data_IF_399471990143
#
_entry.id   IF_399471990143
#
_cell.length_a   1.000
_cell.length_b   1.000
_cell.length_c   1.000
_cell.angle_alpha   90.00
_cell.angle_beta   90.00
_cell.angle_gamma   90.00
#
_symmetry.space_group_name_H-M   'P 1'
#
loop_
_entity.id
_entity.type
_entity.pdbx_description
1 polymer ?
#
# COMPACT_ATOMS: atom_id res chain seq x y z
N UNK A 1 -20.06 -3.98 1.66
CA UNK A 1 -20.44 -2.82 1.13
C UNK A 1 -20.01 -2.46 -0.26
N UNK A 2 -20.39 -1.92 -1.34
CA UNK A 2 -20.27 -1.54 -2.68
C UNK A 2 -19.05 -0.52 -2.75
N UNK A 3 -18.14 -1.26 -3.03
CA UNK A 3 -16.80 -0.18 -3.44
C UNK A 3 -16.76 1.17 -4.55
N UNK A 4 -17.69 0.74 -5.71
CA UNK A 4 -17.80 1.78 -6.74
C UNK A 4 -16.93 1.51 -8.01
N UNK A 5 -15.89 -0.05 -7.68
CA UNK A 5 -15.06 -0.18 -9.19
C UNK A 5 -15.30 -1.72 -9.06
N UNK A 6 -16.44 -2.35 -9.26
CA UNK A 6 -16.96 -3.61 -9.51
C UNK A 6 -16.71 -4.65 -8.28
N UNK A 7 -16.65 -4.08 -7.04
CA UNK A 7 -16.32 -4.99 -6.02
C UNK A 7 -17.30 -5.12 -4.58
N UNK A 8 -17.85 -5.75 -4.40
CA UNK A 8 -18.56 -5.59 -2.71
C UNK A 8 -17.13 -5.99 -2.01
N UNK A 9 -17.01 -5.22 -0.93
CA UNK A 9 -16.01 -5.71 0.25
C UNK A 9 -17.03 -6.16 1.36
N UNK A 10 -16.60 -7.01 2.19
CA UNK A 10 -16.93 -7.65 3.02
C UNK A 10 -15.50 -8.67 3.92
N UNK A 11 -15.80 -8.00 5.52
CA UNK A 11 -14.43 -8.19 6.61
C UNK A 11 -15.21 -8.95 7.47
N UNK A 12 -14.42 -10.45 7.88
CA UNK A 12 -15.08 -10.79 9.36
C UNK A 12 -14.20 -10.81 10.08
N UNK A 13 -14.08 -10.91 11.33
CA UNK A 13 -13.24 -10.60 12.48
C UNK A 13 -12.92 -11.57 13.57
N UNK A 14 -12.30 -12.50 13.45
CA UNK A 14 -11.87 -13.88 14.49
C UNK A 14 -11.82 -13.37 15.55
N UNK A 15 -12.32 -14.14 16.45
CA UNK A 15 -11.84 -14.22 18.21
C UNK A 15 -11.46 -15.23 18.37
N UNK A 16 -10.69 -15.14 19.98
CA UNK A 16 -9.79 -16.25 20.16
C UNK A 16 -10.29 -17.67 20.21
N UNK A 17 -11.28 -17.83 19.81
CA UNK A 17 -11.55 -19.32 19.72
C UNK A 17 -12.10 -20.00 18.45
N UNK A 18 -11.72 -18.82 17.48
CA UNK A 18 -11.78 -18.86 15.68
C UNK A 18 -13.46 -19.15 15.20
N UNK A 19 -14.08 -17.97 16.28
CA UNK A 19 -15.73 -17.84 15.73
C UNK A 19 -15.31 -16.71 14.28
N UNK A 20 -15.92 -16.39 13.58
CA UNK A 20 -15.94 -15.04 12.80
C UNK A 20 -16.81 -14.44 13.06
N UNK A 21 -17.33 -13.00 12.86
CA UNK A 21 -18.30 -12.21 12.96
C UNK A 21 -18.35 -11.54 11.41
N UNK A 22 -19.17 -10.93 11.10
CA UNK A 22 -18.82 -9.97 9.75
C UNK A 22 -18.69 -8.37 10.57
N UNK A 23 -17.57 -8.38 9.93
CA UNK A 23 -17.59 -6.48 10.59
C UNK A 23 -19.22 -5.72 10.29
N UNK A 24 -18.92 -4.29 10.54
CA UNK A 24 -19.93 -3.56 11.11
C UNK A 24 -20.10 -2.84 10.20
N UNK A 25 -20.66 -1.63 9.30
CA UNK A 25 -20.52 -0.37 8.48
C UNK A 25 -19.75 0.27 9.13
N UNK A 26 -19.48 0.64 10.37
CA UNK A 26 -18.79 1.16 10.77
C UNK A 26 -16.89 0.95 10.52
N UNK A 27 -16.97 -0.46 10.91
CA UNK A 27 -15.80 -0.91 10.89
C UNK A 27 -15.39 -1.37 9.28
N UNK A 28 -16.26 -1.51 8.57
CA UNK A 28 -15.77 -1.62 7.20
C UNK A 28 -15.84 -0.02 6.40
N UNK A 29 -15.73 1.08 7.35
CA UNK A 29 -15.73 2.08 6.67
C UNK A 29 -14.11 2.58 6.63
N UNK A 30 -13.51 2.05 7.29
CA UNK A 30 -11.56 1.77 7.04
C UNK A 30 -11.21 1.33 5.62
N UNK A 31 -12.12 0.40 5.30
CA UNK A 31 -11.53 -0.64 3.81
C UNK A 31 -12.60 0.29 2.70
N UNK A 32 -13.40 1.02 2.68
CA UNK A 32 -13.69 1.97 1.27
C UNK A 32 -12.75 3.36 1.61
N UNK A 33 -12.34 3.96 2.58
CA UNK A 33 -11.07 5.08 2.76
C UNK A 33 -10.12 4.87 1.70
N UNK A 34 -9.60 3.21 1.43
CA UNK A 34 -8.35 3.30 0.45
C UNK A 34 -8.99 2.72 -0.94
N UNK A 35 -9.95 1.71 -0.56
CA UNK A 35 -10.71 0.86 -1.68
C UNK A 35 -12.27 1.18 -2.30
N UNK A 36 -12.28 2.30 -2.36
CA UNK A 36 -13.48 2.97 -3.23
C UNK A 36 -13.08 3.65 -4.03
N UNK A 37 -13.39 3.67 -5.19
CA UNK A 37 -13.33 4.37 -6.36
C UNK A 37 -14.28 5.86 -6.61
N UNK A 38 -14.41 6.28 -7.56
CA UNK A 38 -15.14 7.85 -7.68
C UNK A 38 -17.03 7.20 -8.33
N UNK A 39 -16.96 5.92 -8.65
CA UNK A 39 -18.12 5.66 -9.52
C UNK A 39 -19.04 4.98 -8.78
N UNK A 40 -20.10 5.40 -7.70
CA UNK A 40 -21.28 5.05 -7.44
C UNK A 40 -21.50 3.95 -6.21
N UNK A 41 -20.55 4.57 -4.81
CA UNK A 41 -21.48 3.68 -4.02
C UNK A 41 -22.54 4.33 -3.73
N UNK A 42 -22.86 2.95 -2.00
CA UNK A 42 -24.31 3.17 -1.54
C UNK A 42 -25.00 4.87 -1.02
N UNK A 43 -23.83 5.73 -1.12
CA UNK A 43 -23.65 6.69 -0.93
C UNK A 43 -22.66 8.00 -1.66
N UNK A 44 -23.68 8.63 -2.39
CA UNK A 44 -23.38 9.13 -3.41
C UNK A 44 -22.46 10.63 -2.87
N UNK A 45 -22.98 10.98 -2.04
CA UNK A 45 -22.04 12.05 -1.21
C UNK A 45 -20.93 11.84 -0.45
N UNK A 46 -20.63 10.41 -0.37
CA UNK A 46 -18.97 10.06 -0.15
C UNK A 46 -18.37 9.31 -0.78
N UNK A 47 -17.21 9.90 -1.09
CA UNK A 47 -16.56 9.59 -2.47
C UNK A 47 -14.95 9.49 -1.36
N UNK A 48 -15.01 8.35 -0.91
CA UNK A 48 -13.63 8.50 0.02
C UNK A 48 -12.20 7.93 -0.93
N UNK A 49 -12.64 8.08 -1.89
CA UNK A 49 -11.77 7.57 -2.97
C UNK A 49 -10.66 8.60 -2.23
N UNK A 50 -9.49 7.92 -2.16
CA UNK A 50 -8.60 8.99 -1.66
C UNK A 50 -7.76 8.53 -3.14
N UNK A 51 -7.60 7.66 -3.89
CA UNK A 51 -7.69 7.33 -5.23
C UNK A 51 -6.68 6.87 -5.26
N UNK A 52 -5.87 6.58 -4.05
CA UNK A 52 -4.51 5.57 -4.55
C UNK A 52 -4.88 4.54 -4.82
N UNK A 53 -5.06 4.83 -6.28
CA UNK A 53 -6.05 3.52 -7.02
C UNK A 53 -4.45 2.50 -7.41
N UNK A 54 -3.46 3.41 -6.97
CA UNK A 54 -2.27 2.46 -7.05
C UNK A 54 -2.07 1.71 -6.45
N UNK A 55 -2.19 1.55 -5.07
CA UNK A 55 -2.55 0.71 -4.25
C UNK A 55 -3.64 -0.50 -4.72
N UNK A 56 -4.65 -0.17 -5.11
CA UNK A 56 -5.67 -1.18 -6.17
C UNK A 56 -5.43 -2.46 -6.82
N UNK A 57 -3.88 -1.70 -7.49
CA UNK A 57 -3.64 -2.09 -8.68
C UNK A 57 -2.83 -3.66 -8.53
N UNK A 58 -2.53 -4.03 -6.78
CA UNK A 58 -2.06 -5.12 -6.39
C UNK A 58 -2.64 -5.66 -5.40
N UNK A 59 -4.06 -4.93 -5.16
CA UNK A 59 -4.75 -5.31 -3.68
C UNK A 59 -5.89 -6.18 -4.07
N UNK A 60 -6.12 -6.28 -5.59
CA UNK A 60 -7.30 -7.11 -5.63
C UNK A 60 -7.46 -8.52 -6.70
N UNK A 61 -7.67 -9.31 -6.64
CA UNK A 61 -7.57 -10.81 -7.61
C UNK A 61 -7.60 -10.45 -9.24
N UNK A 62 -7.11 -11.22 -9.78
CA UNK A 62 -6.76 -10.81 -11.51
C UNK A 62 -7.69 -12.11 -11.78
N UNK A 63 -8.44 -11.98 -12.97
CA UNK A 63 -8.56 -13.21 -13.96
C UNK A 63 -7.68 -12.80 -15.22
N UNK A 64 -6.89 -13.80 -15.47
CA UNK A 64 -5.49 -13.47 -16.11
C UNK A 64 -6.57 -14.64 -17.60
N UNK A 65 -6.03 -13.76 -18.87
CA UNK A 65 -6.75 -13.32 -19.97
C UNK A 65 -6.25 -15.01 -20.44
N UNK A 66 -7.65 -15.70 -21.53
CA UNK A 66 -7.82 -16.86 -22.19
C UNK A 66 -8.29 -17.56 -21.14
N UNK A 67 -7.50 -19.20 -21.54
CA UNK A 67 -7.72 -20.24 -20.64
C UNK A 67 -7.20 -20.53 -19.14
N UNK A 68 -6.38 -19.28 -18.94
CA UNK A 68 -5.64 -19.09 -17.75
C UNK A 68 -6.67 -18.82 -16.33
N UNK A 69 -7.18 -18.13 -16.89
CA UNK A 69 -9.02 -17.39 -15.77
C UNK A 69 -8.35 -17.09 -14.43
N UNK A 70 -8.98 -17.40 -13.56
CA UNK A 70 -8.69 -16.45 -12.08
C UNK A 70 -7.66 -17.84 -11.86
N UNK A 71 -6.86 -17.21 -11.33
CA UNK A 71 -5.75 -17.96 -10.24
C UNK A 71 -5.91 -17.13 -8.69
N UNK A 72 -6.35 -18.21 -8.02
CA UNK A 72 -6.31 -18.11 -6.46
C UNK A 72 -5.21 -17.93 -6.10
N UNK A 73 -4.54 -16.92 -5.24
CA UNK A 73 -2.79 -17.05 -4.54
C UNK A 73 -2.20 -17.95 -5.34
N UNK A 74 -1.84 -17.98 -6.69
CA UNK A 74 -0.92 -18.90 -7.14
C UNK A 74 0.58 -17.84 -7.20
N UNK A 75 0.48 -16.59 -6.60
CA UNK A 75 1.81 -15.94 -6.14
C UNK A 75 2.48 -15.83 -7.72
N UNK A 76 1.91 -15.30 -8.59
CA UNK A 76 3.10 -15.09 -9.94
C UNK A 76 3.71 -16.98 -9.99
N UNK A 77 3.34 -17.79 -10.11
CA UNK A 77 3.87 -19.07 -9.97
C UNK A 77 4.77 -19.26 -8.94
N UNK A 78 4.68 -18.61 -7.85
CA UNK A 78 5.81 -19.40 -6.65
C UNK A 78 5.94 -20.20 -6.96
N UNK A 79 7.68 -20.59 -6.72
CA UNK A 79 8.25 -21.72 -6.91
C UNK A 79 9.11 -21.78 -4.99
N UNK A 80 9.10 -22.11 -4.06
CA UNK A 80 9.59 -22.72 -2.90
C UNK A 80 10.98 -23.10 -3.31
N UNK A 81 11.62 -22.25 -2.81
CA UNK A 81 13.66 -22.59 -2.48
C UNK A 81 13.47 -23.43 -0.92
N UNK A 82 13.64 -24.92 -0.74
CA UNK A 82 13.27 -25.51 0.53
C UNK A 82 14.65 -25.42 1.23
N UNK A 83 16.11 -24.92 0.78
CA UNK A 83 17.08 -24.90 1.27
C UNK A 83 16.86 -23.20 1.99
N UNK A 84 16.14 -22.34 1.44
CA UNK A 84 16.50 -21.10 2.26
C UNK A 84 16.79 -20.65 3.78
N UNK A 85 17.55 -19.83 3.67
CA UNK A 85 17.85 -19.76 5.63
C UNK A 85 16.30 -19.01 5.90
N UNK A 86 16.23 -18.76 7.19
CA UNK A 86 15.45 -18.41 7.90
C UNK A 86 15.06 -16.70 6.82
N UNK A 87 16.01 -16.03 7.02
CA UNK A 87 16.28 -14.37 6.85
C UNK A 87 16.51 -14.11 5.50
N UNK A 88 16.40 -15.00 4.46
CA UNK A 88 16.56 -15.86 2.91
C UNK A 88 15.22 -15.61 2.55
N UNK A 89 14.93 -14.38 0.88
CA UNK A 89 13.71 -15.03 -0.06
C UNK A 89 13.53 -16.29 0.08
N UNK A 90 12.06 -16.88 -0.01
CA UNK A 90 11.84 -18.24 0.23
C UNK A 90 11.93 -18.79 -1.01
N UNK A 91 11.62 -18.27 -1.95
CA UNK A 91 11.96 -18.68 -3.66
C UNK A 91 11.79 -17.90 -4.67
N UNK A 92 11.01 -18.01 -5.80
CA UNK A 92 11.58 -16.89 -6.66
C UNK A 92 9.75 -17.44 -7.58
N UNK A 93 9.96 -15.93 -8.43
CA UNK A 93 8.10 -15.99 -9.24
C UNK A 93 8.41 -16.64 -10.45
N UNK A 94 7.43 -17.23 -11.00
CA UNK A 94 8.21 -17.65 -12.36
C UNK A 94 6.94 -16.88 -13.35
N UNK A 95 6.07 -15.66 -13.43
CA UNK A 95 5.73 -14.79 -14.01
C UNK A 95 6.04 -13.57 -13.76
N UNK A 96 5.81 -12.47 -15.11
CA UNK A 96 6.45 -11.65 -15.36
C UNK A 96 5.05 -10.55 -14.77
N UNK A 97 5.67 -9.45 -14.49
CA UNK A 97 4.51 -8.00 -14.59
C UNK A 97 3.79 -7.77 -15.38
N UNK A 98 2.33 -8.49 -15.28
CA UNK A 98 1.35 -8.53 -16.08
C UNK A 98 1.12 -6.79 -16.93
N UNK A 99 1.04 -6.78 -17.85
CA UNK A 99 0.50 -5.54 -18.27
C UNK A 99 -0.95 -5.18 -18.28
N UNK A 100 -1.01 -4.53 -17.54
CA UNK A 100 -2.92 -3.35 -17.27
C UNK A 100 -3.03 -3.28 -18.92
N UNK A 101 -4.58 -3.59 -19.36
CA UNK A 101 -4.96 -2.70 -20.47
C UNK A 101 -4.90 -1.68 -21.24
N UNK A 102 -4.95 -0.84 -19.75
CA UNK A 102 -5.49 0.67 -19.88
C UNK A 102 -4.01 1.50 -20.37
N UNK A 103 -3.26 1.03 -19.61
CA UNK A 103 -2.00 1.77 -19.14
C UNK A 103 -0.95 1.16 -19.73
N UNK A 104 -0.85 0.04 -20.88
CA UNK A 104 0.00 -0.85 -21.43
C UNK A 104 1.55 -0.55 -20.41
N UNK A 105 1.19 -1.28 -18.98
CA UNK A 105 2.66 -0.85 -18.33
C UNK A 105 2.05 -2.11 -17.33
N UNK A 106 3.53 -2.38 -16.94
CA UNK A 106 3.30 -3.56 -15.76
C UNK A 106 2.82 -3.18 -14.24
N UNK A 107 1.77 -3.74 -13.84
CA UNK A 107 0.73 -3.50 -12.51
C UNK A 107 2.05 -3.10 -11.59
N UNK A 108 2.82 -3.98 -11.32
CA UNK A 108 4.16 -4.24 -10.26
C UNK A 108 4.99 -2.39 -10.12
N UNK A 109 4.77 -2.83 -11.50
CA UNK A 109 5.53 -1.29 -12.03
C UNK A 109 5.18 0.25 -12.35
N UNK A 110 3.68 -0.02 -12.74
CA UNK A 110 2.78 1.18 -12.41
C UNK A 110 2.94 1.27 -10.81
N UNK A 111 2.58 0.15 -9.76
CA UNK A 111 2.52 0.52 -8.21
C UNK A 111 3.89 0.97 -7.86
N UNK A 112 5.12 0.67 -8.18
CA UNK A 112 6.26 1.48 -7.86
C UNK A 112 6.73 2.64 -8.29
N UNK A 113 6.51 2.93 -9.44
CA UNK A 113 6.15 4.13 -10.06
C UNK A 113 5.60 5.42 -9.20
N UNK A 114 4.90 4.82 -8.66
CA UNK A 114 3.47 5.59 -8.32
C UNK A 114 3.26 5.68 -6.66
N UNK A 115 3.87 5.05 -6.12
CA UNK A 115 3.44 4.63 -4.35
C UNK A 115 4.38 6.13 -3.89
N UNK A 116 3.71 7.16 -3.12
CA UNK A 116 3.98 7.67 -1.85
C UNK A 116 3.04 7.88 -0.79
N UNK A 117 4.63 8.04 0.21
CA UNK A 117 4.05 7.38 1.67
C UNK A 117 4.86 6.23 2.19
N UNK A 118 4.88 6.53 3.72
CA UNK A 118 6.31 6.02 4.46
C UNK A 118 6.74 4.79 3.83
N UNK A 119 7.36 4.36 2.92
CA UNK A 119 8.07 3.49 2.21
C UNK A 119 6.65 2.39 1.28
N UNK A 120 7.09 1.95 0.42
CA UNK A 120 6.30 0.99 -0.47
C UNK A 120 4.57 0.05 0.66
N UNK A 121 4.92 0.15 1.77
CA UNK A 121 4.19 -0.64 2.21
C UNK A 121 3.34 0.12 3.80
N UNK A 122 3.33 1.31 3.69
CA UNK A 122 3.52 2.03 4.92
C UNK A 122 5.03 2.14 5.87
N UNK A 123 5.40 1.16 6.40
CA UNK A 123 6.44 0.66 6.77
C UNK A 123 7.34 -0.45 5.76
N UNK A 124 8.11 -0.02 5.07
CA UNK A 124 9.05 -0.59 4.60
C UNK A 124 9.85 -2.36 4.86
N UNK A 125 8.88 -3.76 4.71
CA UNK A 125 9.84 -4.91 5.57
C UNK A 125 11.03 -5.11 5.16
N UNK A 126 12.09 -4.74 6.38
CA UNK A 126 13.28 -5.23 6.31
C UNK A 126 14.16 -5.59 5.33
N UNK A 127 13.61 -6.82 4.43
CA UNK A 127 14.03 -7.53 3.88
C UNK A 127 14.40 -6.76 2.40
N UNK A 128 13.11 -6.25 2.30
CA UNK A 128 13.06 -4.74 0.87
C UNK A 128 13.90 -3.33 1.26
N UNK A 129 14.10 -3.38 2.39
CA UNK A 129 15.25 -2.06 2.56
C UNK A 129 16.55 -3.13 1.87
N UNK A 130 17.05 -4.29 2.57
CA UNK A 130 18.01 -4.71 2.94
C UNK A 130 18.25 -4.79 1.06
N UNK A 131 17.14 -4.81 0.38
CA UNK A 131 17.16 -5.24 -1.46
C UNK A 131 17.76 -4.40 -2.21
N UNK A 132 16.72 -3.08 -1.68
CA UNK A 132 16.91 -1.80 -2.03
C UNK A 132 18.27 -0.85 -2.00
N UNK A 133 18.73 -1.09 -0.61
CA UNK A 133 19.90 -0.75 -0.16
C UNK A 133 20.94 -1.28 -0.92
N UNK A 134 21.01 -2.29 -1.38
CA UNK A 134 22.05 -3.28 -2.01
C UNK A 134 22.00 -2.99 -3.54
N UNK A 135 20.66 -2.93 -4.05
CA UNK A 135 20.24 -2.36 -5.45
C UNK A 135 20.86 -1.13 -6.23
N UNK A 136 19.81 0.10 -5.05
CA UNK A 136 20.27 1.18 -5.62
C UNK A 136 21.32 1.76 -4.79
N UNK A 137 22.37 2.17 -5.89
CA UNK A 137 23.50 2.82 -5.82
C UNK A 137 24.41 3.55 -6.74
N UNK A 138 24.83 4.62 -6.50
CA UNK A 138 25.92 5.04 -7.35
C UNK A 138 26.49 4.28 -8.49
N UNK A 139 27.23 2.98 -7.27
CA UNK A 139 28.03 2.14 -8.35
C UNK A 139 27.00 1.50 -9.02
N UNK A 140 26.08 1.25 -8.90
CA UNK A 140 25.40 0.16 -10.18
C UNK A 140 24.19 1.37 -11.42
N UNK A 141 24.88 3.08 -11.35
CA UNK A 141 24.33 3.63 -12.26
C UNK A 141 22.83 4.35 -11.58
N UNK A 142 22.52 4.27 -10.61
CA UNK A 142 21.77 5.05 -9.73
C UNK A 142 22.06 6.79 -9.44
N UNK A 143 20.71 7.61 -9.71
CA UNK A 143 21.09 8.77 -9.10
C UNK A 143 21.92 8.90 -8.12
N UNK A 144 21.33 8.11 -7.23
CA UNK A 144 21.76 8.70 -5.37
C UNK A 144 21.82 6.61 -5.14
N UNK A 145 22.11 6.99 -3.93
CA UNK A 145 22.17 5.64 -2.74
C UNK A 145 20.60 5.49 -2.29
N UNK A 146 19.86 4.47 -2.43
CA UNK A 146 18.91 4.29 -1.32
C UNK A 146 18.80 4.89 -0.10
N UNK A 147 18.23 6.03 0.58
CA UNK A 147 18.65 6.92 1.73
C UNK A 147 17.44 6.15 2.82
N UNK A 148 17.79 6.46 4.30
CA UNK A 148 17.36 5.93 5.13
C UNK A 148 15.98 7.37 5.17
N UNK A 149 15.29 7.10 6.28
CA UNK A 149 14.07 7.95 6.10
C UNK A 149 15.00 8.83 7.48
N UNK A 150 14.82 10.31 6.93
CA UNK A 150 14.81 11.12 8.30
C UNK A 150 13.88 11.59 8.92
N UNK A 151 13.89 11.04 10.19
CA UNK A 151 12.35 11.32 10.79
C UNK A 151 12.67 12.50 11.69
N UNK A 152 13.78 13.20 12.18
CA UNK A 152 14.33 14.47 12.72
C UNK A 152 13.29 15.52 12.86
N UNK A 153 12.79 15.83 11.49
CA UNK A 153 11.72 16.89 10.73
C UNK A 153 10.86 16.40 10.03
N UNK A 154 9.77 17.26 9.57
CA UNK A 154 8.99 17.10 8.91
C UNK A 154 9.55 17.52 7.76
N UNK A 155 10.14 18.55 7.05
CA UNK A 155 10.83 18.66 5.79
C UNK A 155 11.70 17.76 5.53
N UNK A 156 12.50 16.88 6.39
CA UNK A 156 13.55 15.82 6.11
C UNK A 156 13.09 14.74 5.45
N UNK A 157 11.88 14.27 6.78
CA UNK A 157 10.50 13.08 6.04
C UNK A 157 10.23 13.37 4.59
N UNK A 158 9.91 14.29 4.37
CA UNK A 158 9.39 14.83 2.90
C UNK A 158 10.37 14.62 2.28
N UNK A 159 11.51 14.82 2.53
CA UNK A 159 12.44 14.90 1.38
C UNK A 159 13.06 13.56 1.34
N UNK A 160 13.37 13.14 2.52
CA UNK A 160 13.62 11.39 1.83
C UNK A 160 12.76 10.62 1.35
N UNK A 161 11.21 10.93 1.30
CA UNK A 161 10.48 10.33 0.68
C UNK A 161 10.12 10.57 -0.51
N UNK A 162 10.47 11.70 -1.60
CA UNK A 162 10.57 12.26 -2.52
C UNK A 162 11.96 11.54 -3.07
N UNK A 163 13.11 11.52 -2.40
CA UNK A 163 13.92 10.74 -3.26
C UNK A 163 13.88 9.37 -3.34
N UNK A 164 13.14 8.68 -2.20
CA UNK A 164 13.03 7.28 -2.32
C UNK A 164 12.32 6.67 -4.05
N UNK A 165 11.01 7.77 -4.10
CA UNK A 165 10.17 7.42 -5.01
C UNK A 165 10.74 8.02 -6.15
N UNK A 166 11.87 8.94 -6.70
CA UNK A 166 12.64 8.92 -7.69
C UNK A 166 13.28 7.60 -8.13
N UNK A 167 13.84 7.14 -7.31
CA UNK A 167 14.68 5.88 -7.22
C UNK A 167 14.37 4.66 -7.41
N UNK A 168 12.81 4.45 -7.02
CA UNK A 168 12.14 3.32 -7.43
C UNK A 168 11.73 3.53 -8.87
N UNK A 169 11.15 5.04 -9.20
CA UNK A 169 11.06 5.18 -10.80
C UNK A 169 12.72 5.27 -11.77
N UNK A 170 13.27 5.18 -11.16
CA UNK A 170 15.19 4.87 -11.74
C UNK A 170 14.77 3.24 -11.84
N UNK A 171 14.65 2.56 -10.54
CA UNK A 171 14.91 1.36 -10.57
C UNK A 171 13.65 0.09 -11.57
N UNK A 172 12.56 0.68 -12.02
CA UNK A 172 11.62 0.36 -12.57
C UNK A 172 11.78 0.76 -13.96
N UNK A 173 12.17 1.88 -14.25
CA UNK A 173 12.42 2.92 -15.54
C UNK A 173 13.57 1.39 -16.11
N UNK A 174 14.71 1.01 -15.12
CA UNK A 174 15.79 0.00 -15.70
C UNK A 174 15.61 -1.18 -15.96
N UNK A 175 14.20 -1.42 -15.55
CA UNK A 175 13.92 -3.20 -15.33
C UNK A 175 14.52 -3.95 -14.28
N UNK A 176 15.23 -3.39 -13.63
CA UNK A 176 15.71 -3.75 -12.42
C UNK A 176 15.45 -4.41 -11.36
N UNK A 177 13.67 -4.73 -11.31
CA UNK A 177 13.02 -4.99 -10.39
C UNK A 177 12.61 -6.32 -11.11
N UNK A 178 12.66 -6.74 -12.23
CA UNK A 178 13.20 -8.21 -12.61
C UNK A 178 13.85 -8.87 -12.75
N UNK A 179 13.82 -10.42 -12.60
CA UNK A 179 14.95 -11.15 -13.26
C UNK A 179 14.87 -10.97 -14.86
N UNK A 180 16.59 -11.96 -14.93
CA UNK A 180 16.74 -11.57 -16.41
C UNK A 180 15.51 -12.97 -17.24
N UNK A 181 14.94 -13.42 -16.72
CA UNK A 181 13.86 -14.39 -17.13
C UNK A 181 12.70 -13.74 -16.88
N UNK A 182 12.49 -11.92 -16.89
CA UNK A 182 11.54 -11.32 -16.25
C UNK A 182 10.29 -11.14 -15.58
N UNK A 183 10.70 -12.60 -14.85
CA UNK A 183 9.66 -12.31 -13.68
C UNK A 183 10.18 -11.48 -12.29
N UNK A 184 8.92 -10.85 -11.77
CA UNK A 184 8.97 -9.91 -10.31
C UNK A 184 10.52 -10.90 -9.84
N UNK A 185 11.21 -9.69 -9.37
CA UNK A 185 12.02 -10.20 -7.74
C UNK A 185 11.35 -10.35 -6.97
N UNK A 186 11.60 -12.11 -6.34
CA UNK A 186 10.94 -12.37 -5.04
C UNK A 186 10.90 -11.72 -3.63
N UNK A 187 12.13 -10.92 -3.61
CA UNK A 187 13.04 -10.02 -2.59
C UNK A 187 11.78 -8.79 -2.47
N UNK A 188 10.85 -8.74 -3.54
CA UNK A 188 9.85 -7.47 -3.38
C UNK A 188 8.52 -7.90 -2.95
N UNK A 189 8.22 -9.47 -3.03
CA UNK A 189 7.22 -9.77 -3.02
C UNK A 189 7.04 -11.06 -1.44
N UNK A 190 8.08 -11.67 -1.11
CA UNK A 190 7.64 -13.10 -0.88
C UNK A 190 8.48 -12.56 0.34
N UNK A 191 8.22 -12.62 1.98
CA UNK A 191 8.72 -12.51 3.06
C UNK A 191 9.74 -13.51 3.58
N UNK A 192 10.73 -13.24 3.68
CA UNK A 192 11.80 -14.60 4.55
C UNK A 192 10.78 -14.94 5.51
N UNK A 193 10.88 -16.47 6.02
CA UNK A 193 10.59 -17.10 7.42
C UNK A 193 10.63 -16.21 8.45
N UNK A 194 11.17 -15.65 8.87
CA UNK A 194 11.24 -15.08 10.09
C UNK A 194 10.11 -14.09 9.97
N UNK A 195 10.41 -13.04 8.96
CA UNK A 195 9.37 -11.63 8.59
C UNK A 195 8.14 -12.35 9.10
N UNK A 196 7.34 -13.59 8.42
CA UNK A 196 6.43 -14.05 7.67
C UNK A 196 5.39 -14.31 9.33
N UNK A 197 6.68 -15.24 9.74
CA UNK A 197 6.21 -15.91 11.15
C UNK A 197 5.91 -14.68 12.41
N UNK A 198 7.00 -13.29 12.21
CA UNK A 198 6.52 -12.13 13.39
C UNK A 198 5.41 -11.64 12.54
N UNK A 199 4.79 -11.40 11.57
CA UNK A 199 3.48 -11.00 10.95
C UNK A 199 1.92 -11.75 11.18
N UNK A 200 2.79 -13.23 12.00
CA UNK A 200 2.04 -14.16 12.14
C UNK A 200 1.64 -14.46 13.63
N UNK A 201 2.71 -14.16 14.05
CA UNK A 201 2.47 -13.94 15.87
C UNK A 201 1.80 -12.66 16.62
N UNK A 202 1.70 -11.32 15.57
CA UNK A 202 1.47 -10.35 15.82
C UNK A 202 -0.26 -10.27 15.66
N UNK A 203 -0.80 -10.84 14.25
CA UNK A 203 -2.11 -11.58 14.02
C UNK A 203 -2.75 -11.88 15.07
N UNK A 204 -1.81 -13.43 15.40
CA UNK A 204 -2.59 -14.05 16.83
C UNK A 204 -2.66 -12.87 18.20
N UNK A 205 -1.48 -12.18 18.22
CA UNK A 205 -1.92 -11.14 19.43
C UNK A 205 -3.24 -10.50 18.76
N UNK A 206 -3.59 -9.75 18.09
CA UNK A 206 -4.30 -9.05 17.61
C UNK A 206 -5.70 -10.17 18.12
N UNK A 207 -5.57 -10.79 17.62
CA UNK A 207 -7.16 -12.03 18.03
C UNK A 207 -7.08 -12.23 19.15
N UNK A 208 -6.10 -12.70 20.16
CA UNK A 208 -6.36 -12.86 21.29
C UNK A 208 -6.57 -11.68 22.48
N UNK A 209 -6.35 -10.40 21.72
CA UNK A 209 -6.53 -9.02 22.56
C UNK A 209 -7.16 -8.13 22.45
N UNK A 210 -7.97 -8.12 21.02
CA UNK A 210 -8.69 -7.09 20.33
C UNK A 210 -9.90 -7.05 20.97
N UNK A 211 -10.34 -5.88 20.94
CA UNK A 211 -12.16 -5.56 21.73
C UNK A 211 -12.98 -5.58 20.19
N UNK A 212 -13.70 -6.18 20.22
CA UNK A 212 -14.88 -5.60 18.69
C UNK A 212 -14.56 -4.50 18.42
N UNK A 213 -15.06 -3.47 19.24
CA UNK A 213 -15.37 -1.82 19.24
C UNK A 213 -13.77 -1.21 18.27
N UNK A 214 -13.08 -1.66 18.87
CA UNK A 214 -11.56 -0.73 19.16
C UNK A 214 -10.22 -1.44 18.44
N UNK A 215 -9.55 -1.23 17.73
CA UNK A 215 -8.42 -1.73 16.68
C UNK A 215 -7.58 -1.68 17.63
N UNK A 216 -6.03 -2.21 17.50
CA UNK A 216 -5.09 -2.94 18.65
C UNK A 216 -3.82 -2.88 17.97
N UNK A 217 -2.70 -1.52 18.84
CA UNK A 217 -1.14 -1.40 18.21
C UNK A 217 -0.87 -2.47 19.04
N UNK A 218 -0.10 -3.22 18.43
CA UNK A 218 0.38 -5.03 18.34
C UNK A 218 2.31 -4.68 18.27
N UNK A 219 2.73 -3.47 17.38
CA UNK A 219 4.18 -3.06 17.34
C UNK A 219 4.91 -3.13 18.28
N UNK A 220 6.01 -3.29 18.42
CA UNK A 220 6.77 -3.20 19.90
C UNK A 220 7.08 -1.80 19.28
N UNK A 221 7.21 -0.92 18.79
CA UNK A 221 7.50 0.38 18.58
C UNK A 221 6.59 0.70 17.25
N UNK A 222 5.60 1.69 17.69
CA UNK A 222 4.46 2.09 16.69
C UNK A 222 5.13 3.04 15.22
N UNK A 223 4.64 2.20 14.27
CA UNK A 223 5.26 2.19 12.85
C UNK A 223 5.33 3.82 12.36
N UNK A 224 6.64 4.56 11.64
CA UNK A 224 6.40 5.44 11.38
C UNK A 224 5.34 5.95 10.58
N UNK A 225 4.57 5.01 9.65
CA UNK A 225 3.55 5.86 9.01
C UNK A 225 2.20 6.12 10.49
N UNK A 226 2.28 6.17 10.95
CA UNK A 226 1.44 6.32 12.55
C UNK A 226 1.52 7.37 13.01
N UNK A 227 3.37 8.02 13.02
CA UNK A 227 3.45 9.44 13.15
C UNK A 227 3.29 10.68 12.38
N UNK A 228 3.67 11.89 12.95
CA UNK A 228 3.12 13.29 12.64
C UNK A 228 4.11 13.98 11.64
N UNK A 229 4.25 13.52 10.22
CA UNK A 229 5.11 14.45 9.82
C UNK A 229 4.65 15.74 8.61
N UNK A 230 3.43 16.56 9.31
CA UNK A 230 2.84 17.61 8.91
C UNK A 230 3.58 18.90 8.96
N UNK A 231 3.59 19.62 7.99
CA UNK A 231 4.18 21.07 8.40
C UNK A 231 3.22 22.22 7.47
N UNK A 232 3.08 23.55 7.90
CA UNK A 232 2.73 24.28 7.06
C UNK A 232 1.11 23.93 7.01
N UNK A 233 1.18 24.48 5.94
CA UNK A 233 -0.39 24.30 5.46
C UNK A 233 -1.40 22.88 5.36
N UNK A 234 -0.09 21.67 5.82
CA UNK A 234 -0.94 20.45 5.70
C UNK A 234 -1.03 20.21 7.29
N UNK A 235 -0.52 21.47 7.80
CA UNK A 235 -0.71 20.84 9.51
C UNK A 235 -2.27 20.60 10.06
N UNK A 236 -2.52 19.44 11.01
CA UNK A 236 -3.91 19.69 11.92
C UNK A 236 -3.47 19.24 13.19
N UNK A 237 -4.05 20.22 14.47
CA UNK A 237 -4.36 19.82 15.41
C UNK A 237 -5.09 18.19 15.94
N UNK A 238 -4.70 17.84 17.38
CA UNK A 238 -5.67 17.56 18.04
C UNK A 238 -7.18 17.24 17.84
N UNK A 239 -8.22 16.48 18.22
CA UNK A 239 -9.53 17.16 18.52
C UNK A 239 -9.57 18.18 19.36
N UNK A 240 -8.54 18.53 20.35
CA UNK A 240 -8.86 19.19 21.76
C UNK A 240 -8.30 20.33 21.25
N UNK A 241 -7.73 20.70 20.08
CA UNK A 241 -7.13 21.80 19.66
C UNK A 241 -5.67 21.68 20.13
N UNK A 242 -5.06 20.61 20.36
CA UNK A 242 -3.44 21.32 20.89
C UNK A 242 -2.80 20.62 19.43
N UNK A 243 -1.34 21.61 19.20
CA UNK A 243 -0.92 20.83 18.04
C UNK A 243 -0.22 19.44 18.24
N UNK A 244 -0.14 18.80 16.86
CA UNK A 244 0.83 17.71 17.04
C UNK A 244 2.26 18.33 16.93
N UNK A 245 3.23 17.35 17.75
CA UNK A 245 4.71 17.57 17.78
C UNK A 245 5.39 16.47 16.48
N UNK A 246 6.07 17.27 16.06
CA UNK A 246 7.19 16.10 15.20
C UNK A 246 7.24 14.66 15.58
N UNK A 247 6.79 13.24 14.31
CA UNK A 247 7.14 12.21 15.12
C UNK A 247 6.28 11.86 16.37
N UNK A 248 5.17 12.53 16.61
CA UNK A 248 4.33 12.29 17.95
C UNK A 248 2.91 11.00 17.06
N UNK A 249 2.78 10.04 17.89
CA UNK A 249 1.81 9.14 16.96
C UNK A 249 0.75 9.54 17.06
N UNK A 250 0.19 9.64 15.89
CA UNK A 250 -1.03 10.02 15.65
C UNK A 250 -2.20 9.30 16.40
N UNK A 251 -2.93 9.96 17.57
CA UNK A 251 -4.21 9.19 18.33
C UNK A 251 -5.78 9.43 17.09
N UNK A 252 -5.95 10.54 16.96
CA UNK A 252 -7.07 11.41 16.49
C UNK A 252 -6.20 12.26 15.25
N UNK A 253 -7.82 12.80 14.81
CA UNK A 253 -8.02 13.18 13.77
C UNK A 253 -8.93 14.95 13.99
N UNK A 254 -8.84 15.43 13.13
CA UNK A 254 -10.12 16.46 13.32
C UNK A 254 -11.19 15.60 12.57
N UNK A 255 -12.66 15.96 12.62
CA UNK A 255 -13.74 15.36 13.01
C UNK A 255 -14.34 16.55 11.97
N UNK A 256 -15.75 16.08 11.31
CA UNK A 256 -17.17 17.19 10.91
C UNK A 256 -17.79 16.90 11.90
N UNK A 257 -18.13 17.96 12.44
CA UNK A 257 -19.11 18.27 13.82
C UNK A 257 -20.11 19.46 13.61
N UNK A 258 -20.42 19.97 11.85
CA UNK A 258 -20.66 20.92 11.58
C UNK A 258 -22.43 20.71 11.77
N UNK A 259 -23.01 19.59 11.25
CA UNK A 259 -24.23 18.82 11.10
C UNK A 259 -24.45 17.06 11.40
N UNK A 260 -25.31 16.92 12.65
CA UNK A 260 -25.53 15.86 13.27
C UNK A 260 -26.51 14.90 12.35
N UNK A 261 -26.78 15.69 11.16
CA UNK A 261 -27.81 15.47 10.16
C UNK A 261 -27.24 14.33 8.99
N UNK A 262 -25.51 14.94 8.63
CA UNK A 262 -25.06 14.53 7.97
C UNK A 262 -24.33 12.87 7.80
N UNK A 263 -24.27 12.14 7.08
CA UNK A 263 -23.47 10.78 6.99
C UNK A 263 -21.85 11.10 6.89
N UNK A 264 -21.35 12.80 7.08
CA UNK A 264 -19.86 12.58 7.34
C UNK A 264 -19.97 13.61 8.74
N UNK A 265 -20.39 13.38 9.59
CA UNK A 265 -20.64 13.64 10.99
C UNK A 265 -19.75 12.41 11.97
N UNK A 266 -19.06 13.14 12.55
CA UNK A 266 -17.94 12.46 13.34
C UNK A 266 -16.65 11.49 12.50
N UNK A 267 -16.83 11.86 11.14
CA UNK A 267 -15.82 11.06 10.34
C UNK A 267 -14.67 12.69 9.98
N UNK A 268 -13.89 11.98 10.18
CA UNK A 268 -12.18 12.36 9.97
C UNK A 268 -12.45 13.69 8.82
N UNK A 269 -12.06 14.50 8.47
CA UNK A 269 -12.19 16.14 7.92
C UNK A 269 -10.75 16.40 7.43
N UNK A 270 -9.67 15.74 8.59
CA UNK A 270 -8.21 15.88 7.46
C UNK A 270 -8.10 15.83 5.73
N UNK A 271 -7.39 17.00 5.70
CA UNK A 271 -6.71 16.74 4.50
C UNK A 271 -5.91 15.68 3.95
N UNK A 272 -6.34 14.34 3.09
CA UNK A 272 -5.27 13.05 1.99
C UNK A 272 -3.99 14.24 1.36
N UNK A 273 -3.83 15.58 1.42
CA UNK A 273 -2.86 15.83 0.72
C UNK A 273 -2.76 15.07 -1.06
N UNK A 274 -3.91 14.73 -1.59
CA UNK A 274 -3.84 13.97 -3.22
C UNK A 274 -4.61 15.24 -3.78
N UNK A 275 -3.74 15.62 -5.00
CA UNK A 275 -4.00 16.55 -5.57
C UNK A 275 -4.48 15.56 -6.52
N UNK A 276 -5.36 15.95 -7.32
CA UNK A 276 -6.01 15.27 -8.41
C UNK A 276 -5.31 15.99 -10.00
N UNK A 277 -5.00 17.68 -9.92
CA UNK A 277 -4.60 17.60 -11.30
C UNK A 277 -2.82 17.63 -11.42
N UNK A 278 -2.12 17.32 -10.14
CA UNK A 278 -0.75 17.08 -10.21
C UNK A 278 -0.03 15.32 -10.99
N UNK A 279 0.11 15.76 -12.25
CA UNK A 279 0.73 14.57 -13.49
C UNK A 279 1.32 13.39 -12.54
N UNK A 280 1.52 12.31 -13.14
CA UNK A 280 2.22 11.26 -12.65
C UNK A 280 3.93 11.60 -12.67
N UNK A 281 4.43 12.36 -13.52
CA UNK A 281 5.58 13.16 -13.71
C UNK A 281 6.15 13.64 -13.14
N UNK A 282 4.89 14.56 -12.32
CA UNK A 282 5.30 15.72 -11.24
C UNK A 282 5.16 14.92 -9.99
N UNK A 283 4.75 13.99 -9.52
CA UNK A 283 4.60 12.74 -8.49
C UNK A 283 3.37 13.15 -7.97
N UNK A 284 2.35 13.14 -8.84
CA UNK A 284 1.23 12.74 -8.64
C UNK A 284 0.85 11.49 -8.21
N UNK A 285 -0.45 10.95 -7.77
CA UNK A 285 -0.55 9.45 -7.28
C UNK A 285 -2.65 9.03 -7.25
N UNK A 286 -2.67 9.93 -8.07
CA UNK A 286 -3.95 9.82 -8.18
C UNK A 286 -4.81 9.02 -9.54
N UNK A 287 -5.03 7.97 -9.49
CA UNK A 287 -5.96 7.82 -10.77
C UNK A 287 -7.45 6.82 -10.77
N UNK A 288 -8.24 7.70 -10.85
CA UNK A 288 -10.30 7.73 -10.60
C UNK A 288 -10.62 6.52 -11.40
N UNK A 289 -10.08 6.51 -12.61
CA UNK A 289 -10.49 5.39 -13.45
C UNK A 289 -9.75 4.44 -13.89
N UNK A 290 -8.59 4.00 -12.44
CA UNK A 290 -7.70 2.59 -12.67
C UNK A 290 -8.83 1.58 -12.98
N UNK A 291 -8.59 0.44 -13.74
CA UNK A 291 -8.98 -0.43 -14.21
C UNK A 291 -8.13 -1.90 -14.04
N UNK A 292 -8.33 -2.56 -13.42
CA UNK A 292 -7.43 -3.66 -12.92
C UNK A 292 -7.95 -5.21 -14.50
N UNK A 293 -7.61 -4.35 -15.50
CA UNK A 293 -8.06 -5.13 -16.86
C UNK A 293 -6.43 -5.52 -17.51
N UNK A 294 -6.63 -6.98 -17.61
CA UNK A 294 -5.02 -7.12 -18.65
C UNK A 294 -5.25 -6.91 -19.76
N UNK A 295 -3.90 -6.75 -20.32
CA UNK A 295 -3.86 -6.84 -21.79
C UNK A 295 -4.13 -8.06 -22.55
N UNK A 296 -4.88 -8.34 -23.48
CA UNK A 296 -5.24 -9.60 -24.44
C UNK A 296 -4.62 -9.36 -25.83
N UNK A 297 -3.63 -10.41 -26.33
CA UNK A 297 -3.49 -11.28 -25.65
C UNK A 297 -2.44 -11.35 -23.77
N UNK A 298 -2.52 -11.92 -23.04
CA UNK A 298 -1.81 -11.36 -21.91
C UNK A 298 -0.09 -11.28 -22.46
N UNK A 299 0.22 -10.20 -22.12
CA UNK A 299 1.40 -9.85 -22.36
C UNK A 299 2.29 -8.65 -20.87
N UNK A 300 3.42 -9.29 -20.87
CA UNK A 300 4.31 -8.83 -19.42
C UNK A 300 5.29 -8.02 -19.58
N UNK A 301 5.69 -7.05 -18.92
CA UNK A 301 6.76 -6.16 -19.13
C UNK A 301 8.26 -7.11 -19.50
N UNK A 302 8.81 -5.75 -20.65
CA UNK A 302 9.72 -6.87 -20.91
C UNK A 302 11.08 -6.13 -20.07
N UNK A 303 12.27 -7.36 -19.97
CA UNK A 303 13.28 -6.70 -19.49
C UNK A 303 14.38 -6.01 -20.53
N UNK A 304 14.86 -5.55 -19.96
CA UNK A 304 15.52 -4.07 -20.67
C UNK A 304 16.58 -4.45 -20.40
#
# INVERSE_FOLDING_TARGET
>A
MDNGVGWYLAGYIEDKNGALRPQSREELAQCIGCHSGVKTTEFPVFTSGTGNTVDSTWSLPRKLPGELGWKEMDYLRYLAKADAAPDQTPGEGRMGDPLNRGLNKGEFRHFLDNVVGVSLYGDMPGAIERFLTAAIQPANGYSAAWPLLDTATASGFQQSQALRQKLLRELTARGDYLTADGAIRAELLYPPKNDALAGARRYRQVVVTQRYVKGKDVFPETPVTYRYFREGEEEFAHQDGRPYQVGEVITDRPVDTENPALITYLVGNAQTLIDSEKAFEDGGTYFPDYLPLLAEPLRFEAVR
#
